data_IF_013305613939
#
_entry.id   IF_013305613939
#
_cell.length_a   1.000
_cell.length_b   1.000
_cell.length_c   1.000
_cell.angle_alpha   90.00
_cell.angle_beta   90.00
_cell.angle_gamma   90.00
#
_symmetry.space_group_name_H-M   'P 1'
#
loop_
_entity.id
_entity.type
_entity.pdbx_description
1 polymer ?
#
# COMPACT_ATOMS: atom_id res chain seq x y z
N UNK A 1 -13.63 -3.69 8.86
CA UNK A 1 -12.42 -4.60 8.95
C UNK A 1 -13.08 -5.27 7.94
N UNK A 2 -12.30 -5.92 6.57
CA UNK A 2 -12.71 -7.08 5.80
C UNK A 2 -12.47 -8.19 6.55
N UNK A 3 -13.68 -8.95 6.36
CA UNK A 3 -13.84 -10.16 6.73
C UNK A 3 -12.72 -11.54 5.93
N UNK A 4 -12.06 -12.21 6.26
CA UNK A 4 -11.50 -13.21 6.44
C UNK A 4 -12.17 -13.88 5.07
N UNK A 5 -12.33 -13.70 3.99
CA UNK A 5 -13.22 -15.22 3.11
C UNK A 5 -12.96 -16.11 3.26
N UNK A 6 -11.96 -16.65 3.36
CA UNK A 6 -11.31 -18.53 3.88
C UNK A 6 -12.03 -18.68 4.95
N UNK A 7 -12.89 -18.01 5.93
CA UNK A 7 -13.34 -18.62 7.20
C UNK A 7 -14.92 -18.58 6.56
N UNK A 8 -15.28 -20.28 6.73
CA UNK A 8 -16.86 -19.98 6.44
C UNK A 8 -17.67 -20.91 7.45
N UNK A 9 -18.65 -20.76 7.88
CA UNK A 9 -19.38 -21.70 8.93
C UNK A 9 -20.79 -21.85 8.87
N UNK A 10 -21.34 -22.91 9.42
CA UNK A 10 -22.36 -23.32 8.60
C UNK A 10 -23.61 -22.06 9.18
N UNK A 11 -24.45 -22.06 8.76
CA UNK A 11 -25.95 -21.33 9.04
C UNK A 11 -26.34 -21.71 10.05
N UNK A 12 -26.90 -20.47 10.67
CA UNK A 12 -27.38 -20.20 11.74
C UNK A 12 -29.07 -21.49 11.28
N UNK A 13 -29.08 -22.57 12.33
CA UNK A 13 -30.76 -23.47 11.98
C UNK A 13 -32.43 -22.33 12.18
N UNK A 14 -31.74 -21.53 13.06
CA UNK A 14 -33.52 -20.32 12.91
C UNK A 14 -32.84 -19.15 13.44
N UNK A 15 -33.87 -18.15 13.47
CA UNK A 15 -33.82 -16.71 13.63
C UNK A 15 -32.74 -16.21 12.90
N UNK A 16 -32.73 -16.24 11.21
CA UNK A 16 -31.84 -15.84 10.00
C UNK A 16 -32.77 -15.31 9.35
N UNK A 17 -33.07 -14.07 8.45
CA UNK A 17 -33.46 -13.40 7.51
C UNK A 17 -32.44 -13.37 6.41
N UNK A 18 -32.62 -13.14 5.08
CA UNK A 18 -31.54 -13.31 3.61
C UNK A 18 -32.08 -11.68 3.59
N UNK A 19 -31.03 -11.26 2.58
CA UNK A 19 -31.41 -10.04 1.91
C UNK A 19 -30.50 -9.81 0.93
N UNK A 20 -30.81 -9.85 -0.23
CA UNK A 20 -29.93 -9.55 -1.64
C UNK A 20 -29.50 -8.13 -1.82
N UNK A 21 -28.23 -7.59 -2.03
CA UNK A 21 -27.66 -6.56 -2.20
C UNK A 21 -27.04 -6.21 -3.34
N UNK A 22 -26.56 -6.25 -4.79
CA UNK A 22 -25.25 -5.92 -5.46
C UNK A 22 -25.44 -6.97 -5.75
N UNK A 23 -26.05 -8.03 -6.30
CA UNK A 23 -25.40 -9.24 -6.67
C UNK A 23 -25.06 -10.45 -5.44
N UNK A 24 -25.15 -9.77 -3.83
CA UNK A 24 -24.42 -10.85 -2.99
C UNK A 24 -25.55 -10.82 -1.91
N UNK A 25 -25.72 -11.89 -1.12
CA UNK A 25 -26.83 -12.59 -0.29
C UNK A 25 -26.24 -12.18 1.17
N UNK A 26 -27.11 -11.03 2.14
CA UNK A 26 -26.68 -10.91 3.58
C UNK A 26 -27.35 -11.75 3.99
N UNK A 27 -26.88 -12.24 5.24
CA UNK A 27 -27.62 -12.70 6.53
C UNK A 27 -27.61 -12.21 7.52
N UNK A 28 -29.01 -12.39 8.27
CA UNK A 28 -29.35 -11.60 9.28
C UNK A 28 -29.84 -12.29 10.55
N UNK A 29 -29.46 -11.95 11.83
CA UNK A 29 -29.79 -12.70 13.13
C UNK A 29 -30.85 -11.40 12.94
N UNK A 30 -32.43 -12.51 13.30
CA UNK A 30 -32.94 -11.40 14.18
C UNK A 30 -33.03 -11.33 15.52
N UNK A 31 -33.14 -10.16 16.53
CA UNK A 31 -32.52 -9.66 17.71
C UNK A 31 -33.62 -9.53 18.47
N UNK A 32 -34.59 -9.00 17.76
CA UNK A 32 -35.96 -8.66 19.09
C UNK A 32 -37.16 -9.00 17.58
N UNK A 33 -38.37 -9.48 17.99
CA UNK A 33 -39.09 -9.28 17.39
C UNK A 33 -40.15 -8.73 18.22
N UNK A 34 -41.07 -7.90 17.53
CA UNK A 34 -41.67 -6.48 18.04
C UNK A 34 -43.31 -5.83 17.57
N UNK A 35 -44.14 -5.57 17.90
CA UNK A 35 -44.92 -4.72 17.09
C UNK A 35 -44.68 -3.28 16.87
N UNK A 36 -44.73 -2.66 15.70
CA UNK A 36 -44.55 -1.01 15.72
C UNK A 36 -45.68 -0.86 16.46
N UNK A 37 -45.79 0.97 16.64
CA UNK A 37 -46.76 2.29 17.13
C UNK A 37 -48.03 1.47 16.46
N UNK A 38 -47.79 0.82 14.98
CA UNK A 38 -49.10 0.73 13.94
C UNK A 38 -49.72 -0.62 14.17
N UNK A 39 -49.49 -1.20 15.06
CA UNK A 39 -49.84 -2.99 15.78
C UNK A 39 -48.85 -3.52 13.96
N UNK A 40 -47.79 -3.60 13.53
CA UNK A 40 -47.27 -4.49 12.66
C UNK A 40 -46.55 -5.06 13.49
N UNK A 41 -46.08 -6.15 13.02
CA UNK A 41 -44.76 -7.11 13.20
C UNK A 41 -43.85 -6.86 12.48
N UNK A 42 -42.93 -6.11 13.30
CA UNK A 42 -41.59 -5.63 12.94
C UNK A 42 -40.38 -6.74 13.60
N UNK A 43 -39.24 -6.58 13.04
CA UNK A 43 -37.99 -7.28 13.30
C UNK A 43 -36.67 -6.00 13.74
N UNK A 44 -36.25 -6.45 14.61
CA UNK A 44 -34.79 -5.92 14.79
C UNK A 44 -34.32 -7.00 14.21
N UNK A 45 -32.95 -6.39 13.75
CA UNK A 45 -32.18 -7.49 12.89
C UNK A 45 -30.73 -7.13 12.77
N UNK A 46 -29.44 -7.95 12.75
CA UNK A 46 -28.16 -7.61 12.55
C UNK A 46 -27.71 -8.23 11.47
N UNK A 47 -27.06 -7.98 10.71
CA UNK A 47 -26.29 -8.86 9.75
C UNK A 47 -25.00 -9.57 10.58
N UNK A 48 -25.23 -10.41 10.29
CA UNK A 48 -24.26 -11.90 10.69
C UNK A 48 -23.12 -11.79 9.39
N UNK A 49 -23.41 -12.06 8.64
CA UNK A 49 -22.28 -12.27 7.47
C UNK A 49 -22.91 -12.15 6.17
N UNK A 50 -22.10 -12.91 5.23
CA UNK A 50 -22.70 -13.37 3.82
C UNK A 50 -22.97 -14.66 3.46
N UNK A 51 -24.01 -14.99 2.65
CA UNK A 51 -23.99 -15.98 1.96
C UNK A 51 -22.95 -16.61 0.85
N UNK A 52 -21.99 -17.93 0.71
CA UNK A 52 -21.70 -18.17 -0.27
C UNK A 52 -22.36 -19.01 -1.30
N UNK A 53 -22.88 -18.62 -1.90
CA UNK A 53 -23.41 -19.53 -2.86
C UNK A 53 -22.74 -20.79 -3.29
N UNK A 54 -21.51 -20.77 -3.35
CA UNK A 54 -20.90 -22.35 -4.03
C UNK A 54 -21.19 -23.14 -2.95
N UNK A 55 -20.84 -22.73 -1.53
CA UNK A 55 -20.58 -23.71 -0.42
C UNK A 55 -21.95 -23.78 0.38
N UNK A 56 -23.02 -23.09 0.29
CA UNK A 56 -24.33 -22.84 0.60
C UNK A 56 -23.99 -22.73 2.06
N UNK A 57 -22.68 -22.28 2.63
CA UNK A 57 -22.43 -21.43 4.43
C UNK A 57 -22.03 -20.03 4.51
N UNK A 58 -21.88 -19.75 5.74
CA UNK A 58 -22.24 -18.28 6.16
C UNK A 58 -20.44 -18.19 5.79
N UNK A 59 -20.11 -16.49 5.16
CA UNK A 59 -19.01 -16.14 5.70
C UNK A 59 -19.09 -15.29 6.93
N UNK A 60 -18.34 -15.40 8.51
CA UNK A 60 -19.50 -14.21 9.04
C UNK A 60 -18.23 -13.10 9.17
N UNK A 61 -18.59 -12.45 9.53
CA UNK A 61 -18.59 -10.64 9.98
C UNK A 61 -18.53 -10.87 11.96
N UNK A 62 -18.25 -9.70 12.17
CA UNK A 62 -17.70 -9.46 13.70
C UNK A 62 -18.69 -9.80 14.79
N UNK A 63 -20.76 -9.81 14.22
CA UNK A 63 -21.84 -9.96 15.03
C UNK A 63 -22.13 -11.22 15.00
N UNK A 64 -21.23 -11.99 14.12
CA UNK A 64 -22.28 -13.32 14.28
C UNK A 64 -21.44 -13.98 15.13
N UNK A 65 -20.17 -13.43 15.67
CA UNK A 65 -19.49 -13.75 16.93
C UNK A 65 -20.05 -12.82 18.07
N UNK A 66 -19.68 -11.49 18.42
CA UNK A 66 -20.17 -11.30 19.34
C UNK A 66 -21.95 -11.09 19.71
N UNK A 67 -22.73 -10.81 18.59
CA UNK A 67 -24.07 -10.72 18.90
C UNK A 67 -24.97 -12.71 18.84
N UNK A 68 -24.86 -13.14 17.65
CA UNK A 68 -25.01 -14.40 17.97
C UNK A 68 -24.62 -15.62 18.88
N UNK A 69 -23.43 -15.78 18.84
CA UNK A 69 -22.48 -16.66 19.69
C UNK A 69 -22.30 -15.86 21.08
N UNK A 70 -22.48 -15.10 21.10
CA UNK A 70 -21.87 -14.10 22.22
C UNK A 70 -20.83 -14.19 22.94
N UNK A 71 -19.49 -14.72 22.08
CA UNK A 71 -18.18 -14.78 22.22
C UNK A 71 -17.45 -14.09 21.45
N UNK A 72 -16.23 -13.35 21.81
CA UNK A 72 -15.25 -12.66 21.29
C UNK A 72 -15.09 -13.40 19.58
N UNK A 73 -15.21 -12.20 19.23
CA UNK A 73 -14.41 -12.86 17.63
C UNK A 73 -13.14 -13.62 17.70
N UNK A 74 -12.70 -14.53 17.15
CA UNK A 74 -11.74 -15.63 17.07
C UNK A 74 -10.58 -14.21 16.54
N UNK A 75 -9.13 -14.32 17.18
CA UNK A 75 -8.45 -13.38 16.34
C UNK A 75 -7.46 -14.43 15.74
N UNK A 76 -7.74 -13.88 14.85
CA UNK A 76 -6.15 -15.01 13.76
C UNK A 76 -5.14 -15.12 14.31
N UNK A 77 -4.43 -15.50 14.69
CA UNK A 77 -2.66 -14.92 14.82
C UNK A 77 -2.62 -15.56 13.32
N UNK A 78 -2.43 -14.75 12.63
CA UNK A 78 -1.29 -13.87 11.33
C UNK A 78 0.32 -13.75 12.14
N UNK A 79 0.92 -15.14 11.13
CA UNK A 79 2.53 -14.92 11.74
C UNK A 79 3.13 -14.00 10.41
N UNK A 80 3.87 -13.28 11.21
CA UNK A 80 4.18 -12.36 10.45
C UNK A 80 6.04 -12.14 10.32
N UNK A 81 6.62 -11.66 9.49
CA UNK A 81 8.04 -12.08 9.07
C UNK A 81 8.47 -10.13 9.99
N UNK A 82 9.53 -10.28 10.56
CA UNK A 82 9.51 -8.95 11.72
C UNK A 82 11.26 -8.60 11.33
N UNK A 83 11.78 -9.54 10.80
CA UNK A 83 13.23 -9.41 10.84
C UNK A 83 13.79 -8.74 9.84
N UNK A 84 13.35 -8.41 8.56
CA UNK A 84 13.56 -6.79 7.66
C UNK A 84 13.11 -5.59 7.90
N UNK A 85 11.67 -5.92 8.76
CA UNK A 85 11.35 -4.34 9.10
C UNK A 85 11.57 -4.06 10.35
N UNK A 86 12.00 -4.29 11.51
CA UNK A 86 13.65 -3.67 12.58
C UNK A 86 14.56 -3.57 12.23
N UNK A 87 15.00 -4.10 10.90
CA UNK A 87 16.36 -3.34 10.43
C UNK A 87 16.26 -1.63 9.54
N UNK A 88 15.17 -1.94 8.75
CA UNK A 88 14.91 -1.27 7.85
C UNK A 88 14.00 0.08 9.15
N UNK A 89 13.26 -0.04 9.76
CA UNK A 89 13.07 1.11 10.72
C UNK A 89 13.90 1.49 11.31
N UNK A 90 15.14 0.72 12.01
CA UNK A 90 16.25 1.71 12.54
C UNK A 90 17.29 2.15 11.71
N UNK A 91 17.37 1.95 10.34
CA UNK A 91 18.27 2.37 9.52
C UNK A 91 17.67 3.74 9.31
N UNK A 92 16.29 4.04 8.69
CA UNK A 92 15.43 4.89 8.08
C UNK A 92 15.48 5.80 9.88
N UNK A 93 14.84 5.58 10.90
CA UNK A 93 14.95 6.46 11.97
C UNK A 93 16.77 6.94 12.31
N UNK A 94 17.76 6.06 12.23
CA UNK A 94 19.18 6.77 12.11
C UNK A 94 18.90 7.87 11.03
N UNK A 95 18.91 7.78 9.87
CA UNK A 95 19.16 8.59 8.95
C UNK A 95 18.04 9.71 9.03
N UNK A 96 16.99 9.81 9.84
CA UNK A 96 16.01 10.72 9.85
C UNK A 96 14.96 10.66 8.92
N UNK A 97 15.35 9.83 7.76
CA UNK A 97 13.94 9.27 6.86
C UNK A 97 12.36 9.27 7.15
N UNK A 98 12.52 9.06 8.40
CA UNK A 98 10.93 8.45 8.74
C UNK A 98 10.42 9.77 9.67
N UNK A 99 11.30 10.76 10.04
CA UNK A 99 10.85 12.28 10.67
C UNK A 99 10.45 13.21 9.31
N UNK A 100 11.37 12.93 8.51
CA UNK A 100 11.13 13.93 6.65
C UNK A 100 9.83 13.92 6.38
N UNK A 101 9.48 12.56 6.17
CA UNK A 101 8.24 11.92 5.22
C UNK A 101 7.64 12.08 6.60
N UNK A 102 7.31 11.82 7.64
CA UNK A 102 6.00 12.06 8.37
C UNK A 102 6.08 13.73 8.32
N UNK A 103 7.00 14.47 8.09
CA UNK A 103 7.13 16.54 8.06
C UNK A 103 6.28 16.93 6.98
N UNK A 104 6.77 15.92 5.30
CA UNK A 104 6.27 16.84 4.24
C UNK A 104 5.86 15.95 3.81
N UNK A 105 4.90 14.59 3.97
CA UNK A 105 4.11 13.70 3.44
C UNK A 105 3.07 13.04 4.63
N UNK A 106 2.92 13.73 5.45
CA UNK A 106 2.21 13.19 6.91
C UNK A 106 1.30 12.28 6.73
N UNK A 107 0.01 12.00 5.09
CA UNK A 107 -0.90 11.01 4.81
C UNK A 107 -0.25 9.77 3.96
N UNK A 108 1.01 9.91 3.65
CA UNK A 108 1.29 9.06 2.71
C UNK A 108 3.29 8.32 3.29
N UNK A 109 3.14 9.14 4.57
CA UNK A 109 4.54 8.82 4.44
C UNK A 109 4.55 7.05 5.35
N UNK A 110 3.75 6.42 5.79
CA UNK A 110 3.16 4.92 6.10
C UNK A 110 3.77 4.14 4.77
N UNK A 111 2.89 4.68 3.92
CA UNK A 111 2.77 3.91 2.91
C UNK A 111 4.31 4.06 1.54
N UNK A 112 4.37 5.07 1.91
CA UNK A 112 6.22 4.97 0.94
C UNK A 112 6.86 4.13 2.01
N UNK A 113 7.24 4.34 3.27
CA UNK A 113 7.98 3.11 3.27
C UNK A 113 7.90 1.85 3.40
N UNK A 114 6.61 1.02 3.08
CA UNK A 114 6.06 0.39 3.24
C UNK A 114 6.39 -0.43 1.60
N UNK A 115 6.51 0.61 0.71
CA UNK A 115 6.74 0.50 -0.50
C UNK A 115 8.58 0.32 -0.35
N UNK A 116 8.77 1.55 0.26
CA UNK A 116 10.30 1.12 0.10
C UNK A 116 10.97 0.32 0.70
N UNK A 117 10.32 -0.41 1.90
CA UNK A 117 10.89 -1.80 2.78
C UNK A 117 10.59 -2.94 1.90
N UNK A 118 9.42 -3.01 0.66
CA UNK A 118 9.21 -3.99 0.00
C UNK A 118 9.99 -3.73 -1.22
N UNK A 119 10.50 -3.01 -2.05
CA UNK A 119 11.33 -2.78 -3.15
C UNK A 119 12.80 -3.02 -2.46
N UNK A 120 13.41 -2.91 -1.22
CA UNK A 120 14.28 -3.49 -0.92
C UNK A 120 14.85 -4.77 -0.43
N UNK A 121 13.49 -5.30 0.06
CA UNK A 121 13.14 -7.41 0.33
C UNK A 121 13.17 -7.92 -1.21
N UNK A 122 12.13 -7.63 -1.75
CA UNK A 122 11.01 -8.47 -2.90
C UNK A 122 11.87 -7.77 -3.89
N UNK A 123 12.18 -6.54 -4.22
CA UNK A 123 12.34 -5.63 -5.59
C UNK A 123 11.45 -4.82 -6.19
N UNK A 124 11.72 -4.62 -7.52
CA UNK A 124 10.51 -3.35 -7.75
C UNK A 124 9.08 -4.19 -8.53
N UNK A 125 8.93 -5.43 -8.55
CA UNK A 125 7.41 -5.72 -9.24
C UNK A 125 6.41 -5.52 -7.95
N UNK A 126 5.83 -4.12 -8.17
CA UNK A 126 4.78 -3.84 -7.16
C UNK A 126 3.22 -4.84 -7.27
N UNK A 127 3.02 -6.02 -8.16
CA UNK A 127 1.87 -6.52 -8.54
C UNK A 127 1.65 -7.64 -6.93
N UNK A 128 3.00 -8.05 -6.27
CA UNK A 128 3.44 -9.00 -5.05
C UNK A 128 3.40 -8.07 -4.01
N UNK A 129 2.90 -7.00 -3.64
CA UNK A 129 3.44 -5.98 -2.55
C UNK A 129 2.06 -6.24 -1.88
N UNK A 130 0.50 -6.73 -1.96
CA UNK A 130 -0.09 -7.13 -1.30
C UNK A 130 0.13 -8.57 -0.56
N UNK A 131 0.74 -9.44 -0.98
CA UNK A 131 0.63 -10.25 -0.75
C UNK A 131 2.23 -10.37 0.52
N UNK A 132 3.10 -9.68 0.03
CA UNK A 132 4.27 -9.14 0.87
C UNK A 132 3.76 -8.58 2.44
N UNK A 133 2.42 -7.74 2.23
CA UNK A 133 1.92 -6.48 3.93
C UNK A 133 0.93 -7.88 4.48
N UNK A 134 0.80 -8.63 3.57
CA UNK A 134 -0.18 -9.74 4.47
C UNK A 134 1.21 -10.31 5.29
N UNK A 135 2.08 -10.96 4.95
CA UNK A 135 3.16 -12.00 5.50
C UNK A 135 4.60 -11.05 6.37
N UNK A 136 4.74 -9.64 5.73
CA UNK A 136 5.52 -8.79 6.61
C UNK A 136 4.61 -7.89 7.18
N UNK A 137 5.56 -7.90 8.62
CA UNK A 137 5.41 -6.36 9.44
C UNK A 137 6.14 -5.22 8.59
N UNK A 138 5.02 -4.37 8.43
CA UNK A 138 5.32 -2.79 7.64
C UNK A 138 5.04 -1.66 8.44
N UNK A 139 5.73 -0.37 8.03
CA UNK A 139 5.01 1.04 8.49
C UNK A 139 3.47 1.15 8.78
N UNK A 140 2.78 0.65 7.42
CA UNK A 140 1.24 0.44 6.96
C UNK A 140 0.47 -0.03 8.08
N UNK A 141 1.39 -0.80 9.10
CA UNK A 141 0.41 -2.27 9.95
C UNK A 141 -0.73 -2.58 8.98
N UNK A 142 -0.76 -3.17 7.93
CA UNK A 142 -1.88 -3.77 6.88
C UNK A 142 -1.79 -4.41 5.86
N UNK A 143 -2.92 -4.45 5.22
CA UNK A 143 -2.56 -4.58 3.73
C UNK A 143 -2.56 -3.54 3.11
N UNK A 144 -1.54 -3.31 2.37
CA UNK A 144 -1.51 -2.61 0.88
C UNK A 144 -1.59 -3.04 -0.66
N UNK A 145 -2.83 -2.88 -0.93
CA UNK A 145 -2.63 -3.05 -2.54
C UNK A 145 -1.19 -2.21 -3.48
N UNK A 146 -1.17 -2.95 -4.86
CA UNK A 146 -0.64 -1.95 -5.62
C UNK A 146 -1.32 -0.73 -6.00
N UNK A 147 -2.68 -0.77 -6.30
CA UNK A 147 -3.86 0.31 -7.14
C UNK A 147 -3.22 1.30 -5.52
N UNK A 148 -3.78 0.76 -4.29
CA UNK A 148 -3.06 1.51 -3.40
C UNK A 148 -1.80 2.31 -3.19
N UNK A 149 -0.82 1.51 -3.46
CA UNK A 149 0.58 2.11 -3.85
C UNK A 149 0.73 3.19 -5.09
N UNK A 150 0.21 2.50 -6.11
CA UNK A 150 -0.06 3.61 -7.14
C UNK A 150 -1.30 5.34 -7.25
N UNK A 151 -2.40 5.01 -6.10
CA UNK A 151 -2.92 6.26 -5.51
C UNK A 151 -2.00 6.54 -4.61
N UNK A 152 -1.06 6.86 -4.33
CA UNK A 152 -0.37 7.15 -2.85
C UNK A 152 0.77 7.97 -3.78
N UNK A 153 1.32 7.30 -4.50
CA UNK A 153 2.25 7.59 -5.63
C UNK A 153 1.73 9.33 -6.23
N UNK A 154 0.82 8.81 -6.73
CA UNK A 154 0.17 9.97 -7.81
C UNK A 154 -0.33 11.09 -6.85
N UNK A 155 -0.70 10.87 -5.52
CA UNK A 155 -1.20 11.91 -4.90
C UNK A 155 -0.12 13.19 -4.27
N UNK A 156 1.29 12.49 -4.47
CA UNK A 156 2.62 13.24 -4.05
C UNK A 156 2.70 14.65 -4.75
N UNK A 157 3.09 15.89 -4.28
CA UNK A 157 3.13 17.04 -4.78
C UNK A 157 4.10 17.23 -4.90
N UNK A 158 4.79 17.97 -6.05
CA UNK A 158 6.12 18.19 -6.70
C UNK A 158 6.97 19.22 -5.44
N UNK A 159 5.78 20.32 -5.00
CA UNK A 159 6.40 21.51 -3.82
C UNK A 159 7.03 20.58 -2.60
N UNK A 160 6.27 19.43 -2.29
CA UNK A 160 6.77 18.60 -0.64
C UNK A 160 7.56 17.50 -1.50
N UNK A 161 7.34 17.34 -2.34
CA UNK A 161 8.67 16.66 -3.28
C UNK A 161 10.79 17.34 -2.91
N UNK A 162 10.50 18.75 -3.55
CA UNK A 162 11.39 19.63 -3.34
C UNK A 162 11.72 19.81 -1.91
N UNK A 163 10.84 19.74 -1.22
CA UNK A 163 10.86 20.55 0.22
C UNK A 163 11.44 19.68 0.68
N UNK A 164 11.29 18.18 0.89
CA UNK A 164 11.83 17.19 1.81
C UNK A 164 13.18 17.02 1.00
N UNK A 165 13.59 16.95 -0.38
CA UNK A 165 15.01 17.05 -0.62
C UNK A 165 15.67 17.69 -0.46
N UNK A 166 15.29 19.36 -0.43
CA UNK A 166 15.93 20.41 0.38
C UNK A 166 16.63 20.47 1.63
N UNK A 167 15.44 19.52 2.40
CA UNK A 167 15.98 19.32 3.87
C UNK A 167 16.55 18.07 4.29
N UNK A 168 16.81 16.80 2.90
CA UNK A 168 17.30 16.19 3.17
C UNK A 168 18.86 16.31 2.64
N UNK A 169 19.45 17.22 1.61
CA UNK A 169 20.53 17.80 1.35
C UNK A 169 21.48 18.21 2.47
N UNK A 170 20.76 18.41 3.73
CA UNK A 170 21.24 18.41 4.80
C UNK A 170 22.03 17.84 5.71
N UNK A 171 21.86 16.85 5.31
CA UNK A 171 22.81 15.78 5.41
C UNK A 171 23.82 15.22 4.53
N UNK A 172 24.32 16.21 3.90
CA UNK A 172 25.59 16.25 3.14
C UNK A 172 26.45 16.94 4.21
N UNK A 173 27.38 16.50 4.12
CA UNK A 173 28.76 16.62 4.35
C UNK A 173 29.61 18.38 3.68
N UNK A 174 29.62 19.34 4.13
CA UNK A 174 29.62 20.86 3.35
C UNK A 174 30.54 20.56 2.42
N UNK A 175 32.06 19.82 2.84
CA UNK A 175 33.16 19.53 1.50
C UNK A 175 32.70 18.63 0.79
N UNK A 176 32.42 17.45 0.66
CA UNK A 176 32.07 16.57 -0.15
C UNK A 176 31.68 16.63 -1.28
N UNK A 177 32.79 15.90 -1.98
CA UNK A 177 32.40 15.53 -3.79
C UNK A 177 30.85 15.22 -3.85
N UNK A 178 30.00 15.74 -4.80
CA UNK A 178 29.32 15.04 -5.77
C UNK A 178 29.00 14.26 -6.89
N UNK A 179 28.97 13.10 -6.79
CA UNK A 179 28.82 12.19 -8.12
C UNK A 179 27.57 12.48 -8.94
N UNK A 180 27.68 12.57 -9.97
CA UNK A 180 26.29 12.34 -11.10
C UNK A 180 26.40 11.25 -11.77
N UNK A 181 25.38 10.42 -12.03
CA UNK A 181 25.06 9.29 -12.72
C UNK A 181 24.23 9.17 -13.15
N UNK A 182 23.56 8.73 -14.40
CA UNK A 182 22.64 8.27 -15.26
C UNK A 182 21.96 7.28 -15.55
N UNK A 183 21.42 7.32 -15.13
CA UNK A 183 20.42 5.38 -15.62
C UNK A 183 19.47 5.85 -16.73
N UNK A 184 19.44 4.60 -17.51
CA UNK A 184 17.59 4.52 -18.41
C UNK A 184 17.36 3.75 -18.07
N UNK A 185 16.04 3.78 -17.78
CA UNK A 185 14.78 2.57 -17.50
C UNK A 185 13.64 2.94 -18.60
N UNK A 186 14.21 2.01 -18.80
CA UNK A 186 12.84 1.36 -20.21
C UNK A 186 11.41 1.01 -20.26
N UNK A 187 10.52 1.18 -20.97
CA UNK A 187 9.26 1.27 -20.39
C UNK A 187 8.81 0.95 -22.25
N UNK A 188 7.50 0.12 -21.15
CA UNK A 188 6.20 0.15 -22.59
C UNK A 188 4.98 1.30 -22.24
N UNK A 189 5.22 2.19 -21.29
CA UNK A 189 4.19 2.94 -20.52
C UNK A 189 3.68 4.06 -22.35
N UNK A 190 2.42 3.60 -22.72
CA UNK A 190 1.94 5.14 -23.28
C UNK A 190 1.27 6.23 -22.81
N UNK A 191 1.61 6.50 -21.13
CA UNK A 191 1.13 7.19 -20.12
C UNK A 191 1.65 8.30 -19.58
N UNK A 192 3.18 7.73 -19.88
CA UNK A 192 4.26 8.52 -19.11
C UNK A 192 5.33 9.56 -19.81
N UNK A 193 4.72 10.86 -20.10
CA UNK A 193 4.84 11.54 -20.91
C UNK A 193 6.50 11.70 -21.01
N UNK A 194 7.46 11.43 -19.85
CA UNK A 194 9.08 11.29 -20.31
C UNK A 194 9.43 10.20 -21.29
N UNK A 195 9.04 8.78 -21.58
CA UNK A 195 9.07 7.68 -22.18
C UNK A 195 8.92 8.54 -23.69
N UNK A 196 10.30 8.51 -23.85
CA UNK A 196 10.85 9.09 -25.11
C UNK A 196 12.06 7.71 -26.20
N UNK A 197 11.92 7.63 -27.52
CA UNK A 197 13.12 7.01 -27.60
C UNK A 197 14.36 7.82 -27.58
N UNK A 198 15.35 7.28 -27.18
CA UNK A 198 16.77 7.44 -27.13
C UNK A 198 18.02 6.37 -26.75
N UNK A 199 18.92 7.24 -26.52
CA UNK A 199 20.34 6.13 -26.79
C UNK A 199 20.14 5.54 -25.27
N UNK A 200 20.07 3.62 -25.62
CA UNK A 200 19.50 2.88 -24.20
C UNK A 200 21.08 2.21 -24.42
N UNK A 201 22.09 2.78 -23.03
CA UNK A 201 23.10 1.61 -22.94
C UNK A 201 22.97 0.15 -22.83
N UNK A 202 21.87 -0.46 -22.64
CA UNK A 202 21.61 -1.74 -22.74
C UNK A 202 21.05 -2.45 -24.00
N UNK A 203 21.21 -1.27 -25.10
CA UNK A 203 20.80 -1.32 -26.26
C UNK A 203 19.47 -2.47 -26.44
N UNK A 204 18.59 -1.76 -26.00
CA UNK A 204 17.02 -2.66 -25.73
C UNK A 204 16.31 -1.84 -26.61
N UNK A 205 15.26 -2.05 -27.61
CA UNK A 205 14.60 -1.01 -28.71
C UNK A 205 13.37 -0.45 -28.14
N UNK A 206 13.88 -0.28 -26.77
CA UNK A 206 12.32 0.31 -25.96
C UNK A 206 12.25 1.47 -25.59
N UNK A 207 11.33 2.35 -25.60
CA UNK A 207 11.78 3.80 -25.28
C UNK A 207 11.95 3.92 -23.65
N UNK A 208 12.26 4.73 -23.72
CA UNK A 208 12.83 4.73 -21.63
C UNK A 208 12.51 6.43 -21.40
N UNK A 209 12.58 6.58 -20.35
CA UNK A 209 13.14 7.90 -19.48
C UNK A 209 14.34 7.81 -18.97
N UNK A 210 14.93 8.99 -18.45
CA UNK A 210 16.56 9.18 -18.34
C UNK A 210 16.21 9.14 -16.50
N UNK A 211 16.95 8.27 -15.59
CA UNK A 211 17.22 9.26 -14.43
C UNK A 211 18.09 9.75 -14.16
N UNK A 212 18.75 11.03 -13.32
CA UNK A 212 20.36 11.40 -13.22
C UNK A 212 19.71 11.41 -11.41
N UNK A 213 20.66 10.74 -11.00
CA UNK A 213 21.06 10.64 -9.58
C UNK A 213 22.24 11.49 -9.00
N UNK A 214 22.32 12.19 -7.90
CA UNK A 214 23.24 12.97 -6.95
C UNK A 214 23.53 11.96 -5.89
N UNK A 215 24.93 11.44 -5.41
CA UNK A 215 25.55 11.13 -4.57
C UNK A 215 26.40 11.80 -3.99
N UNK A 216 26.42 11.53 -2.67
CA UNK A 216 27.47 12.11 -2.02
C UNK A 216 28.97 11.01 -1.51
N UNK A 217 29.90 11.55 -1.81
CA UNK A 217 30.44 10.73 -1.90
C UNK A 217 31.49 10.36 -0.54
N UNK A 218 31.19 11.21 0.53
CA UNK A 218 31.35 10.71 2.39
C UNK A 218 30.93 10.53 2.62
N UNK A 219 29.23 11.55 2.60
CA UNK A 219 28.28 10.55 3.39
C UNK A 219 27.71 9.39 3.07
N UNK A 220 27.90 9.09 1.99
CA UNK A 220 27.55 7.90 1.12
C UNK A 220 26.06 7.54 0.89
N UNK A 221 25.71 9.04 0.74
CA UNK A 221 23.98 9.54 0.66
C UNK A 221 23.34 9.25 -0.57
N UNK A 222 22.64 8.91 -1.31
CA UNK A 222 21.68 9.37 -2.73
C UNK A 222 20.86 11.31 -1.79
N UNK A 223 21.97 11.77 -2.40
CA UNK A 223 21.31 13.11 -2.42
C UNK A 223 20.06 13.91 -2.62
N UNK A 224 20.02 13.85 -4.38
CA UNK A 224 18.79 14.13 -5.24
C UNK A 224 18.33 13.12 -6.39
N UNK A 225 17.46 13.25 -7.12
CA UNK A 225 17.52 12.78 -8.36
C UNK A 225 16.62 13.63 -9.52
N UNK A 226 16.98 13.30 -10.61
CA UNK A 226 15.96 14.08 -11.50
C UNK A 226 15.70 13.25 -12.88
N UNK A 227 13.99 13.17 -13.02
CA UNK A 227 13.58 12.01 -14.22
C UNK A 227 13.69 13.44 -15.63
N UNK A 228 14.11 12.66 -16.74
CA UNK A 228 13.96 13.34 -17.82
C UNK A 228 13.65 12.51 -18.95
N UNK A 229 12.83 13.25 -19.99
CA UNK A 229 12.98 12.56 -21.26
C UNK A 229 14.08 11.71 -21.69
N UNK A 230 13.49 10.31 -22.12
CA UNK A 230 14.75 9.69 -22.63
C UNK A 230 15.48 9.95 -24.57
N UNK A 231 14.86 10.55 -24.47
CA UNK A 231 15.47 11.46 -25.82
C UNK A 231 16.20 12.65 -25.52
N UNK A 232 17.15 12.73 -24.67
CA UNK A 232 17.38 14.15 -23.97
C UNK A 232 18.72 13.20 -23.78
N UNK A 233 20.07 13.80 -24.27
CA UNK A 233 21.16 13.43 -23.91
C UNK A 233 21.97 13.86 -22.49
N UNK A 234 22.34 12.90 -21.81
CA UNK A 234 23.06 13.32 -20.21
C UNK A 234 23.98 14.70 -20.53
N UNK A 235 24.95 14.99 -21.38
CA UNK A 235 25.37 16.32 -21.84
C UNK A 235 24.65 17.54 -21.73
N UNK A 236 23.50 16.98 -22.46
CA UNK A 236 22.13 18.71 -22.54
C UNK A 236 21.73 18.67 -21.61
N UNK A 237 21.67 17.82 -20.41
CA UNK A 237 21.00 17.81 -19.52
C UNK A 237 21.30 18.32 -18.24
N UNK A 238 22.30 18.81 -18.45
CA UNK A 238 23.87 19.03 -17.21
C UNK A 238 23.80 20.87 -17.45
N UNK A 239 23.30 21.33 -18.91
CA UNK A 239 23.51 22.76 -19.00
C UNK A 239 22.37 23.08 -18.65
#
# INVERSE_FOLDING_TARGET
>A
MALDQTVQVDLPKHGIAYKKISGKTYVYYVTAAYRNEKGKPTNERVSIGRLDEETGKLIPNRNYYETYLKKPMPVTAGIQDFGVSDVFEKVCKKLGVTTLLRKYFPENAKEMLTAAQYILSEGNVMYYLDEYTQSHQTAGKGRMSNEQCSKTFASLRQEDMQLFFREWMKHKKQTEYVAYDVTSISSYSQNIREVEWGYNRDKERLPQINMGMYYGEESCLPLYYRVYPGSISDKTHLK
#
